data_IF_748272673161
#
_entry.id   IF_748272673161
#
_cell.length_a   1.000
_cell.length_b   1.000
_cell.length_c   1.000
_cell.angle_alpha   90.00
_cell.angle_beta   90.00
_cell.angle_gamma   90.00
#
_symmetry.space_group_name_H-M   'P 1'
#
loop_
_entity.id
_entity.type
_entity.pdbx_description
1 polymer ?
#
# COMPACT_ATOMS: atom_id res chain seq x y z
N UNK A 1 -17.75 22.70 4.04
CA UNK A 1 -16.40 21.52 4.19
C UNK A 1 -15.79 22.02 5.52
N UNK A 2 -15.65 22.82 6.08
CA UNK A 2 -15.39 23.27 7.56
C UNK A 2 -16.67 22.83 8.36
N UNK A 3 -17.56 22.94 8.37
CA UNK A 3 -18.81 22.30 9.08
C UNK A 3 -19.22 20.59 8.71
N UNK A 4 -18.69 20.10 7.84
CA UNK A 4 -18.56 18.98 7.60
C UNK A 4 -17.50 17.96 8.61
N UNK A 5 -16.81 18.65 9.36
CA UNK A 5 -15.82 18.01 9.74
C UNK A 5 -16.28 18.55 11.53
N UNK A 6 -17.12 19.00 11.68
CA UNK A 6 -17.96 19.47 12.78
C UNK A 6 -19.08 17.99 13.52
N UNK A 7 -19.09 18.13 11.94
CA UNK A 7 -20.64 17.13 12.03
C UNK A 7 -20.33 15.56 12.56
N UNK A 8 -18.69 15.28 12.43
CA UNK A 8 -18.39 13.49 13.01
C UNK A 8 -18.07 13.73 14.35
N UNK A 9 -17.65 14.96 14.46
CA UNK A 9 -17.00 14.85 16.21
C UNK A 9 -15.19 14.33 16.07
N UNK A 10 -14.86 14.42 15.04
CA UNK A 10 -13.56 13.60 15.24
C UNK A 10 -12.42 14.61 16.10
N UNK A 11 -12.40 14.48 17.09
CA UNK A 11 -11.24 15.20 17.84
C UNK A 11 -9.56 15.06 17.15
N UNK A 12 -9.14 16.13 16.82
CA UNK A 12 -7.59 16.25 16.35
C UNK A 12 -6.80 14.96 17.07
N UNK A 13 -6.49 13.61 16.38
CA UNK A 13 -5.71 12.72 17.24
C UNK A 13 -5.05 13.45 17.99
N UNK A 14 -4.03 13.99 19.05
CA UNK A 14 -2.90 14.01 19.77
C UNK A 14 -1.61 13.19 19.48
N UNK A 15 -0.79 14.16 19.47
CA UNK A 15 0.65 13.33 18.14
C UNK A 15 0.87 12.40 19.30
N UNK A 16 1.24 11.06 18.46
CA UNK A 16 1.80 9.84 19.53
C UNK A 16 3.07 10.27 20.68
N UNK A 17 2.63 10.43 22.06
CA UNK A 17 3.50 9.78 22.61
C UNK A 17 4.65 9.06 22.18
N UNK A 18 5.59 8.91 22.30
CA UNK A 18 6.94 8.10 22.56
C UNK A 18 6.29 6.77 23.06
N UNK A 19 6.20 5.60 21.94
CA UNK A 19 5.96 4.32 22.22
C UNK A 19 7.19 4.05 23.22
N UNK A 20 6.38 3.92 24.39
CA UNK A 20 7.30 3.06 25.57
C UNK A 20 6.35 1.45 25.72
N UNK A 21 7.47 0.35 25.14
CA UNK A 21 6.85 -0.93 25.14
C UNK A 21 6.48 -1.56 26.59
N UNK A 22 5.03 -0.95 27.00
CA UNK A 22 4.40 -1.65 28.06
C UNK A 22 3.87 -3.39 27.69
N UNK A 23 4.69 -3.96 28.37
CA UNK A 23 4.00 -5.55 28.44
C UNK A 23 2.64 -5.68 28.76
N UNK A 24 1.78 -5.78 27.98
CA UNK A 24 0.62 -6.25 28.64
C UNK A 24 0.34 -7.80 29.21
N UNK A 25 -0.09 -8.23 29.69
CA UNK A 25 -0.27 -9.74 30.36
C UNK A 25 -1.09 -10.46 30.18
N UNK A 26 -1.17 -11.49 29.40
CA UNK A 26 -2.62 -12.82 28.95
C UNK A 26 -3.08 -12.68 27.91
N UNK A 27 -3.35 -13.42 27.11
CA UNK A 27 -4.33 -14.49 26.56
C UNK A 27 -3.50 -15.43 26.01
N UNK A 28 -3.64 -16.68 26.64
CA UNK A 28 -2.67 -18.15 26.59
C UNK A 28 -3.15 -18.62 24.56
N UNK A 29 -2.60 -17.86 24.28
CA UNK A 29 -2.39 -19.40 22.69
C UNK A 29 -1.00 -20.11 22.73
N UNK A 30 -1.25 -21.32 23.02
CA UNK A 30 0.12 -22.40 22.58
C UNK A 30 -0.08 -22.04 21.67
N UNK A 31 1.72 -22.10 20.90
CA UNK A 31 2.18 -22.18 19.50
C UNK A 31 3.20 -21.41 19.48
N UNK A 32 4.34 -22.56 19.44
CA UNK A 32 5.28 -22.36 18.66
C UNK A 32 6.22 -20.96 18.40
N UNK A 33 6.94 -20.78 19.89
CA UNK A 33 7.62 -19.86 19.84
C UNK A 33 9.20 -20.83 19.80
N UNK A 34 9.82 -21.00 18.43
CA UNK A 34 10.88 -21.21 18.16
C UNK A 34 11.94 -20.15 18.54
N UNK A 35 12.65 -19.80 19.32
CA UNK A 35 13.84 -18.75 19.88
C UNK A 35 14.08 -18.50 18.07
N UNK A 36 13.98 -17.46 18.36
CA UNK A 36 14.78 -16.80 17.32
C UNK A 36 16.54 -17.10 17.38
N UNK A 37 16.88 -17.87 17.00
CA UNK A 37 18.81 -17.89 17.32
C UNK A 37 19.08 -16.61 16.57
N UNK A 38 19.75 -16.65 18.12
CA UNK A 38 20.89 -15.58 17.86
C UNK A 38 21.89 -15.44 16.79
N UNK A 39 21.71 -15.10 16.15
CA UNK A 39 22.93 -15.32 14.92
C UNK A 39 24.13 -15.17 15.03
N UNK A 40 25.45 -15.58 15.25
CA UNK A 40 26.42 -15.81 15.85
C UNK A 40 26.98 -14.68 14.44
N UNK A 41 28.04 -13.75 15.44
CA UNK A 41 28.32 -12.12 15.18
C UNK A 41 29.32 -12.77 13.50
N UNK A 42 28.69 -12.01 12.50
CA UNK A 42 29.23 -12.23 10.99
C UNK A 42 30.72 -12.36 11.06
N UNK A 43 31.04 -13.93 11.25
CA UNK A 43 32.93 -13.90 10.50
C UNK A 43 32.36 -13.16 8.87
N UNK A 44 33.57 -12.46 8.55
CA UNK A 44 33.86 -12.19 6.85
C UNK A 44 33.83 -13.18 6.59
N UNK A 45 33.13 -14.12 5.54
CA UNK A 45 33.32 -14.96 4.57
C UNK A 45 33.51 -14.28 3.48
N UNK A 46 34.62 -14.96 3.00
CA UNK A 46 34.90 -14.46 2.00
C UNK A 46 34.00 -15.09 0.28
N UNK A 47 33.20 -14.27 -0.02
CA UNK A 47 32.40 -14.37 -1.09
C UNK A 47 33.01 -15.01 -2.31
N UNK A 48 33.01 -16.66 -2.11
CA UNK A 48 33.52 -16.72 -3.61
C UNK A 48 32.36 -16.48 -4.77
N UNK A 49 33.18 -15.52 -5.59
CA UNK A 49 32.33 -15.29 -6.56
C UNK A 49 33.17 -14.32 -8.01
N UNK A 50 32.74 -13.47 -9.07
CA UNK A 50 33.19 -12.82 -9.62
C UNK A 50 33.22 -11.29 -8.96
N UNK A 51 33.04 -10.80 -8.01
CA UNK A 51 33.46 -9.78 -7.45
C UNK A 51 34.80 -9.42 -7.11
N UNK A 52 34.79 -8.14 -7.65
CA UNK A 52 36.64 -7.67 -6.82
C UNK A 52 36.76 -6.85 -5.26
N UNK A 53 35.50 -6.36 -5.43
CA UNK A 53 35.15 -5.65 -4.27
C UNK A 53 34.78 -6.18 -3.08
N UNK A 54 35.10 -6.43 -1.59
CA UNK A 54 33.90 -7.28 -0.85
C UNK A 54 32.48 -6.49 -0.61
N UNK A 55 31.54 -7.27 -0.07
CA UNK A 55 30.45 -5.98 0.29
C UNK A 55 29.82 -7.12 1.32
N UNK A 56 29.57 -6.46 2.79
CA UNK A 56 30.03 -5.50 3.21
C UNK A 56 31.60 -4.95 3.18
N UNK A 57 32.50 -4.12 2.78
CA UNK A 57 33.57 -3.58 3.17
C UNK A 57 33.94 -3.85 4.47
N UNK A 58 35.32 -4.38 4.82
CA UNK A 58 35.49 -4.59 6.50
C UNK A 58 35.40 -3.44 7.43
N UNK A 59 35.51 -2.17 6.69
CA UNK A 59 35.04 -0.72 7.36
C UNK A 59 33.48 -0.57 7.68
N UNK A 60 32.75 -0.74 6.50
CA UNK A 60 31.30 -1.14 6.72
C UNK A 60 31.01 -2.11 7.75
N UNK A 61 31.31 -2.83 7.55
CA UNK A 61 31.18 -4.24 8.60
C UNK A 61 31.15 -4.22 9.89
N UNK A 62 32.50 -2.97 10.53
CA UNK A 62 32.69 -2.86 11.46
C UNK A 62 31.70 -1.49 11.97
N UNK A 63 31.66 -0.56 11.40
CA UNK A 63 30.33 0.29 11.67
C UNK A 63 28.67 0.39 11.51
N UNK A 64 28.31 -0.95 10.78
CA UNK A 64 26.95 -0.94 10.62
C UNK A 64 26.82 -2.73 11.18
N UNK A 65 25.97 -3.34 11.56
CA UNK A 65 25.49 -4.29 11.46
C UNK A 65 24.68 -5.21 9.80
N UNK A 66 25.47 -5.82 10.11
CA UNK A 66 25.39 -7.23 8.48
C UNK A 66 24.95 -8.48 9.29
N UNK A 67 23.80 -8.97 8.39
CA UNK A 67 23.17 -10.01 8.40
C UNK A 67 23.90 -11.26 7.35
N UNK A 68 23.64 -12.55 7.57
CA UNK A 68 23.80 -13.23 6.27
C UNK A 68 22.69 -13.72 5.31
N UNK A 69 22.39 -13.40 4.39
CA UNK A 69 21.11 -13.26 3.78
C UNK A 69 20.84 -15.08 3.60
N UNK A 70 19.65 -15.46 4.39
CA UNK A 70 19.42 -16.84 4.00
C UNK A 70 18.43 -17.22 2.59
N UNK A 71 19.24 -17.68 2.01
CA UNK A 71 18.32 -17.98 0.17
C UNK A 71 18.36 -19.26 0.15
N UNK A 72 17.05 -19.60 -0.53
CA UNK A 72 16.60 -21.10 -0.55
C UNK A 72 16.78 -21.35 -2.24
N UNK A 73 18.06 -21.72 -2.88
CA UNK A 73 17.71 -21.98 -4.03
C UNK A 73 16.90 -22.80 -4.77
N UNK A 74 15.75 -22.95 -5.87
CA UNK A 74 14.73 -23.57 -6.10
C UNK A 74 15.13 -24.43 -7.71
N UNK A 75 14.68 -25.42 -8.57
CA UNK A 75 14.76 -25.80 -9.32
C UNK A 75 14.33 -24.55 -10.15
N UNK A 76 14.79 -24.59 -11.59
CA UNK A 76 14.33 -24.02 -12.67
C UNK A 76 13.10 -24.51 -12.87
N UNK A 77 12.72 -25.62 -13.04
CA UNK A 77 11.07 -26.19 -13.28
C UNK A 77 10.30 -25.50 -12.06
N UNK A 78 10.72 -25.68 -10.90
CA UNK A 78 10.02 -24.81 -9.46
C UNK A 78 9.80 -23.37 -9.85
N UNK A 79 11.05 -22.71 -10.24
CA UNK A 79 11.37 -21.48 -10.46
C UNK A 79 9.93 -21.14 -11.74
N UNK A 80 9.71 -21.89 -12.29
CA UNK A 80 9.08 -21.84 -13.77
C UNK A 80 7.43 -21.81 -13.34
N UNK A 81 7.25 -23.03 -12.70
CA UNK A 81 5.94 -23.21 -11.65
C UNK A 81 5.35 -22.15 -10.79
N UNK A 82 6.52 -21.64 -10.00
CA UNK A 82 5.95 -20.45 -8.89
C UNK A 82 5.79 -19.02 -9.66
N UNK A 83 6.08 -18.47 -10.78
CA UNK A 83 6.19 -17.67 -12.04
C UNK A 83 4.91 -17.83 -12.61
N UNK A 84 4.77 -18.78 -13.21
CA UNK A 84 3.42 -19.09 -13.59
C UNK A 84 2.45 -18.88 -12.89
N UNK A 85 2.03 -19.98 -11.75
CA UNK A 85 1.35 -19.69 -10.62
C UNK A 85 0.82 -18.01 -10.32
N UNK A 86 2.28 -17.22 -10.10
CA UNK A 86 1.70 -16.06 -9.48
C UNK A 86 1.10 -15.01 -10.36
N UNK A 87 1.73 -15.45 -11.87
CA UNK A 87 1.07 -15.06 -13.15
C UNK A 87 -0.42 -15.38 -13.26
N UNK A 88 -0.69 -16.09 -13.13
CA UNK A 88 -2.13 -16.78 -13.52
C UNK A 88 -3.18 -16.01 -12.60
N UNK A 89 -2.37 -16.12 -11.08
CA UNK A 89 -3.41 -15.27 -10.15
C UNK A 89 -3.44 -13.97 -10.10
N UNK A 90 -2.30 -13.22 -10.52
CA UNK A 90 -2.28 -11.91 -10.74
C UNK A 90 -3.29 -11.54 -11.73
N UNK A 91 -3.40 -12.40 -13.03
CA UNK A 91 -4.11 -11.93 -13.94
C UNK A 91 -5.50 -12.01 -13.86
N UNK A 92 -6.22 -12.64 -12.81
CA UNK A 92 -7.60 -12.74 -12.12
C UNK A 92 -8.11 -11.24 -11.66
N UNK A 93 -6.97 -10.39 -10.71
CA UNK A 93 -6.99 -9.31 -10.27
C UNK A 93 -7.64 -8.04 -11.19
N UNK A 94 -8.99 -7.72 -10.77
CA UNK A 94 -9.69 -6.54 -11.32
C UNK A 94 -9.75 -5.33 -10.15
N UNK A 95 -10.34 -4.22 -10.62
CA UNK A 95 -10.43 -3.31 -9.73
C UNK A 95 -12.30 -3.19 -9.72
N UNK A 96 -12.61 -3.74 -8.52
CA UNK A 96 -14.22 -4.03 -8.20
C UNK A 96 -14.77 -2.07 -7.41
N UNK A 97 -15.87 -2.28 -8.05
CA UNK A 97 -16.89 -1.00 -7.71
C UNK A 97 -18.09 -1.17 -7.52
N UNK A 98 -17.96 -2.69 -7.38
CA UNK A 98 -19.65 -3.16 -6.36
C UNK A 98 -19.41 -4.25 -5.37
N UNK A 99 -18.94 -3.67 -4.33
CA UNK A 99 -18.99 -4.70 -2.83
C UNK A 99 -20.26 -5.25 -2.73
N UNK A 100 -19.63 -6.19 -1.31
CA UNK A 100 -20.74 -6.75 -0.39
C UNK A 100 -20.49 -5.83 0.59
N UNK A 101 -21.56 -5.78 1.61
CA UNK A 101 -21.63 -5.65 2.93
C UNK A 101 -20.80 -5.86 3.35
N UNK A 102 -20.63 -7.73 3.24
CA UNK A 102 -20.53 -8.53 4.68
C UNK A 102 -18.64 -8.46 4.82
N UNK A 103 -18.73 -8.42 6.07
CA UNK A 103 -17.68 -7.88 6.99
C UNK A 103 -16.05 -8.58 7.05
N UNK A 104 -15.58 -7.95 6.61
CA UNK A 104 -13.94 -8.45 6.68
C UNK A 104 -13.37 -8.48 7.77
N UNK A 105 -12.63 -9.21 8.34
CA UNK A 105 -12.19 -9.34 9.60
C UNK A 105 -10.52 -8.09 9.62
N UNK A 106 -10.44 -7.31 10.70
CA UNK A 106 -9.18 -6.52 10.92
C UNK A 106 -7.90 -6.91 10.36
N UNK A 107 -7.96 -8.44 11.13
CA UNK A 107 -6.29 -8.68 11.06
C UNK A 107 -6.04 -9.44 9.63
N UNK A 108 -6.91 -9.25 8.58
CA UNK A 108 -6.95 -9.67 7.69
C UNK A 108 -6.23 -8.81 6.55
N UNK A 109 -6.56 -7.06 7.13
CA UNK A 109 -6.29 -5.93 6.77
C UNK A 109 -4.83 -5.47 7.08
N UNK A 110 -4.61 -5.94 8.55
CA UNK A 110 -3.70 -5.32 9.02
C UNK A 110 -2.40 -6.42 8.20
N UNK A 111 -2.72 -7.77 7.88
CA UNK A 111 -1.66 -8.66 7.67
C UNK A 111 -1.50 -8.19 6.14
N UNK A 112 -2.45 -7.79 5.24
CA UNK A 112 -2.05 -6.49 4.35
C UNK A 112 -1.05 -5.71 4.30
N UNK A 113 -1.51 -4.92 5.32
CA UNK A 113 -0.29 -3.58 5.44
C UNK A 113 1.10 -4.34 5.96
N UNK A 114 1.23 -5.20 6.26
CA UNK A 114 2.64 -5.49 7.02
C UNK A 114 2.98 -6.25 5.74
N UNK A 115 2.13 -6.94 4.75
CA UNK A 115 3.29 -7.55 3.76
C UNK A 115 3.21 -6.25 2.67
N UNK A 116 2.91 -4.95 3.03
CA UNK A 116 2.96 -3.94 1.87
C UNK A 116 3.91 -3.28 2.81
N UNK A 117 4.19 -3.09 3.78
CA UNK A 117 5.43 -2.32 4.56
C UNK A 117 6.43 -3.29 4.45
N UNK A 118 6.98 -4.35 4.13
CA UNK A 118 8.23 -5.44 3.56
C UNK A 118 8.57 -4.67 2.21
N UNK A 119 8.00 -3.53 1.83
CA UNK A 119 8.20 -3.21 0.39
C UNK A 119 9.80 -1.99 0.33
N UNK A 120 10.73 -2.85 -0.63
CA UNK A 120 11.61 -1.34 -0.63
C UNK A 120 11.52 -0.07 -0.70
N UNK A 121 12.61 0.36 -0.20
CA UNK A 121 12.32 2.36 0.33
C UNK A 121 14.10 2.43 -0.09
N UNK A 122 14.09 4.06 -0.23
CA UNK A 122 14.85 4.89 -0.45
C UNK A 122 15.71 5.40 0.80
N UNK A 123 16.85 4.66 0.96
CA UNK A 123 17.18 4.52 2.64
C UNK A 123 16.60 3.70 3.60
N UNK A 124 16.02 2.87 2.99
CA UNK A 124 15.28 2.63 4.09
C UNK A 124 14.42 2.95 5.05
N UNK A 125 13.88 4.18 4.58
CA UNK A 125 12.70 5.32 5.05
C UNK A 125 11.53 5.10 5.02
N UNK A 126 10.71 4.01 4.62
CA UNK A 126 9.60 3.47 4.68
C UNK A 126 8.20 4.83 4.86
N UNK A 127 8.23 5.27 3.62
CA UNK A 127 7.72 6.74 4.03
C UNK A 127 6.56 6.39 3.69
N UNK A 128 5.62 5.77 4.04
CA UNK A 128 3.97 5.61 4.17
C UNK A 128 3.34 5.69 5.89
N UNK A 129 2.37 5.97 5.50
CA UNK A 129 1.00 5.53 7.01
C UNK A 129 -0.20 4.85 6.08
N UNK A 130 -0.50 3.46 6.07
CA UNK A 130 -1.60 3.33 6.11
C UNK A 130 -2.80 3.71 7.21
N UNK A 131 -3.62 4.11 7.10
CA UNK A 131 -5.27 4.80 7.90
C UNK A 131 -6.28 4.28 7.13
N UNK A 132 -6.47 3.25 8.20
CA UNK A 132 -7.76 2.45 7.97
C UNK A 132 -8.96 2.99 8.36
N UNK A 133 -10.55 2.92 7.99
CA UNK A 133 -11.43 2.78 8.57
C UNK A 133 -12.71 1.88 8.28
N UNK A 134 -13.44 1.81 9.26
CA UNK A 134 -15.03 0.87 8.68
C UNK A 134 -15.30 1.69 9.50
N UNK A 135 -15.77 2.56 10.40
CA UNK A 135 -16.66 3.24 10.99
C UNK A 135 -17.61 3.86 10.00
N UNK A 136 -19.24 3.62 9.44
CA UNK A 136 -20.08 4.11 8.83
C UNK A 136 -19.65 5.58 8.71
N UNK A 137 -19.65 6.51 9.79
CA UNK A 137 -19.50 7.80 9.45
C UNK A 137 -18.12 8.59 9.36
N UNK A 138 -17.45 8.01 9.53
CA UNK A 138 -15.95 8.48 9.06
C UNK A 138 -15.76 8.41 7.16
N UNK A 139 -16.69 6.82 6.83
CA UNK A 139 -16.88 6.22 5.40
C UNK A 139 -17.88 7.07 4.78
N UNK A 140 -19.11 7.78 5.07
CA UNK A 140 -19.78 8.41 4.68
C UNK A 140 -19.20 9.52 4.65
N UNK A 141 -18.42 10.66 5.66
CA UNK A 141 -18.11 11.68 4.94
C UNK A 141 -16.61 11.83 4.20
N UNK A 142 -16.10 10.63 4.04
CA UNK A 142 -15.44 10.43 2.91
C UNK A 142 -15.93 10.57 1.55
N UNK A 143 -17.19 9.46 1.66
CA UNK A 143 -17.82 9.79 0.15
C UNK A 143 -18.61 11.01 0.00
N UNK A 144 -18.93 12.04 0.36
CA UNK A 144 -19.51 13.04 0.75
C UNK A 144 -18.63 13.93 -0.22
N UNK A 145 -17.54 13.60 0.55
CA UNK A 145 -15.60 14.86 0.12
C UNK A 145 -15.36 14.54 -1.34
N UNK A 146 -15.54 13.10 -1.23
CA UNK A 146 -15.15 12.51 -2.99
C UNK A 146 -15.66 12.88 -3.80
N UNK A 147 -17.21 12.65 -3.37
CA UNK A 147 -18.28 13.12 -4.64
C UNK A 147 -18.34 14.17 -4.91
N UNK A 148 -17.95 15.14 -4.08
CA UNK A 148 -18.38 16.87 -4.13
C UNK A 148 -16.64 17.20 -5.34
N UNK A 149 -15.67 16.52 -5.31
CA UNK A 149 -14.46 16.84 -5.90
C UNK A 149 -14.87 16.37 -7.12
N UNK A 150 -15.52 15.01 -7.44
CA UNK A 150 -15.86 14.32 -8.18
C UNK A 150 -16.89 14.35 -9.61
N UNK A 151 -18.00 15.33 -8.69
CA UNK A 151 -18.79 16.08 -9.32
C UNK A 151 -18.32 17.67 -9.82
N UNK A 152 -17.60 18.09 -9.15
CA UNK A 152 -16.93 19.21 -10.27
C UNK A 152 -15.47 18.70 -11.37
N UNK A 153 -14.83 17.68 -11.19
CA UNK A 153 -14.56 17.54 -11.95
C UNK A 153 -15.19 16.79 -13.07
N UNK A 154 -16.12 16.28 -13.18
CA UNK A 154 -16.84 15.62 -14.37
C UNK A 154 -18.08 16.45 -14.66
N UNK A 155 -18.37 17.14 -14.10
CA UNK A 155 -19.83 18.16 -14.19
C UNK A 155 -19.05 19.43 -14.67
N UNK A 156 -18.12 20.33 -13.71
CA UNK A 156 -17.62 21.89 -14.25
C UNK A 156 -16.67 21.94 -14.62
N UNK A 157 -15.97 21.07 -15.97
CA UNK A 157 -15.03 21.05 -16.61
C UNK A 157 -13.68 21.34 -15.93
N UNK A 158 -12.89 20.90 -14.80
CA UNK A 158 -12.28 20.13 -14.51
C UNK A 158 -10.86 19.04 -14.83
N UNK A 159 -11.73 17.96 -15.53
CA UNK A 159 -11.49 16.66 -16.51
C UNK A 159 -11.63 17.84 -17.94
N UNK A 160 -10.04 17.39 -19.02
CA UNK A 160 -10.33 17.62 -19.96
C UNK A 160 -11.60 16.76 -21.02
N UNK A 161 -11.67 16.79 -22.32
CA UNK A 161 -12.34 15.81 -23.31
C UNK A 161 -11.87 14.46 -22.89
N UNK A 162 -10.35 14.80 -23.33
CA UNK A 162 -9.88 13.07 -23.96
C UNK A 162 -9.43 12.76 -22.33
N UNK A 163 -9.55 13.12 -21.11
CA UNK A 163 -9.67 12.49 -20.12
C UNK A 163 -10.92 11.59 -19.53
N UNK A 164 -11.72 12.84 -19.77
CA UNK A 164 -13.40 11.67 -20.01
C UNK A 164 -13.75 10.52 -20.77
N UNK A 165 -13.48 10.53 -22.16
CA UNK A 165 -13.20 9.76 -22.73
C UNK A 165 -11.95 8.27 -22.77
N UNK A 166 -10.95 8.37 -22.18
CA UNK A 166 -10.11 8.00 -21.64
C UNK A 166 -11.30 6.94 -20.01
N UNK A 167 -11.74 7.75 -19.40
CA UNK A 167 -12.85 6.85 -18.42
C UNK A 167 -13.87 6.22 -18.96
N UNK A 168 -14.43 6.68 -19.88
CA UNK A 168 -15.74 6.15 -20.12
C UNK A 168 -15.85 4.71 -20.26
N UNK A 169 -14.88 3.95 -20.97
CA UNK A 169 -14.67 2.25 -21.14
C UNK A 169 -14.86 1.95 -19.57
N UNK A 170 -14.39 2.67 -18.32
CA UNK A 170 -14.32 1.88 -16.71
C UNK A 170 -15.92 1.94 -16.12
N UNK A 171 -16.80 2.51 -17.13
CA UNK A 171 -18.24 3.15 -16.65
C UNK A 171 -18.14 3.49 -15.36
N UNK A 172 -16.96 4.71 -14.79
CA UNK A 172 -17.43 5.24 -13.02
C UNK A 172 -17.82 6.81 -14.04
N UNK A 173 -18.21 7.15 -12.66
CA UNK A 173 -19.00 8.71 -13.15
C UNK A 173 -18.46 9.09 -11.42
N UNK A 174 -19.36 10.66 -11.26
CA UNK A 174 -19.12 10.94 -9.82
C UNK A 174 -19.81 10.21 -8.98
N UNK A 175 -20.70 9.53 -8.59
CA UNK A 175 -21.21 8.70 -7.74
C UNK A 175 -20.64 7.55 -7.23
N UNK A 176 -19.77 7.52 -5.78
CA UNK A 176 -18.83 6.50 -4.97
C UNK A 176 -19.70 6.07 -4.40
N UNK A 177 -21.20 5.06 -4.18
CA UNK A 177 -21.77 4.37 -3.32
C UNK A 177 -20.71 3.34 -2.35
N UNK A 178 -19.79 2.75 -3.55
CA UNK A 178 -18.78 1.70 -3.12
C UNK A 178 -18.50 2.20 -1.89
N UNK A 179 -17.53 3.47 -1.80
CA UNK A 179 -17.22 3.83 -0.41
C UNK A 179 -17.65 4.12 1.06
N UNK A 180 -19.39 3.55 0.78
CA UNK A 180 -19.92 3.12 2.15
C UNK A 180 -20.21 1.83 2.04
N UNK A 181 -20.23 1.15 1.00
CA UNK A 181 -21.13 -0.27 0.55
C UNK A 181 -19.55 -1.13 1.56
N UNK A 182 -18.02 -0.76 1.08
CA UNK A 182 -16.90 -1.51 1.26
C UNK A 182 -16.70 -1.65 2.65
N UNK A 183 -16.81 -2.82 3.56
CA UNK A 183 -16.40 -2.78 4.74
C UNK A 183 -15.51 -2.39 5.26
N UNK A 184 -14.36 -1.87 4.73
CA UNK A 184 -13.33 -1.20 5.09
C UNK A 184 -12.66 -0.07 3.92
N UNK A 185 -12.29 1.15 4.13
CA UNK A 185 -11.81 2.15 3.50
C UNK A 185 -10.35 1.98 4.37
N UNK A 186 -8.71 2.23 3.07
CA UNK A 186 -7.58 2.28 3.79
C UNK A 186 -7.54 3.47 2.72
N UNK A 187 -6.64 4.10 3.37
CA UNK A 187 -5.67 5.46 2.88
C UNK A 187 -4.15 5.55 2.58
N UNK A 188 -3.79 5.03 1.96
CA UNK A 188 -2.40 5.39 2.24
C UNK A 188 -1.72 6.65 1.74
N UNK A 189 -1.30 7.10 2.56
CA UNK A 189 -0.62 8.37 2.69
C UNK A 189 1.04 8.39 2.25
N UNK A 190 1.61 9.11 1.32
CA UNK A 190 3.06 9.69 1.40
C UNK A 190 3.87 10.40 2.61
N UNK A 191 4.66 9.99 3.29
CA UNK A 191 5.20 10.70 3.97
C UNK A 191 6.77 12.15 3.55
N UNK A 192 6.02 12.60 3.09
CA UNK A 192 7.33 14.13 2.55
C UNK A 192 8.91 14.14 3.47
N UNK A 193 8.74 14.19 4.51
CA UNK A 193 9.56 14.40 5.34
C UNK A 193 9.33 13.87 7.01
N UNK A 194 10.69 13.26 7.58
CA UNK A 194 10.40 12.92 9.00
C UNK A 194 10.14 13.99 9.55
N UNK A 195 9.82 14.04 10.81
CA UNK A 195 9.56 14.59 11.76
C UNK A 195 10.69 14.21 12.77
N UNK A 196 11.34 14.66 13.72
CA UNK A 196 12.06 14.36 14.60
C UNK A 196 11.32 15.06 15.81
N UNK A 197 11.96 13.95 17.01
CA UNK A 197 11.50 14.43 18.56
C UNK A 197 12.29 16.10 19.04
N UNK A 198 13.38 16.46 18.46
CA UNK A 198 13.84 17.82 18.37
C UNK A 198 13.08 18.89 17.88
N UNK A 199 12.06 18.23 16.78
CA UNK A 199 11.07 18.95 16.12
C UNK A 199 11.84 19.84 15.07
N UNK A 200 13.04 19.00 14.65
CA UNK A 200 13.71 19.34 12.88
C UNK A 200 13.16 18.21 12.15
N UNK A 201 13.43 18.57 11.01
CA UNK A 201 12.80 17.73 9.69
C UNK A 201 13.75 17.12 9.29
N UNK A 202 13.76 15.26 8.53
CA UNK A 202 14.92 15.01 8.03
C UNK A 202 13.97 14.66 6.31
N UNK A 203 14.71 15.28 5.18
CA UNK A 203 13.71 14.60 3.87
C UNK A 203 13.92 13.15 3.82
N UNK A 204 12.91 12.92 3.15
CA UNK A 204 12.56 11.13 2.46
C UNK A 204 12.74 10.93 1.01
N UNK A 205 13.69 9.82 0.99
CA UNK A 205 13.83 10.17 -0.65
C UNK A 205 13.06 9.12 -1.27
N UNK A 206 13.00 9.15 -2.67
CA UNK A 206 12.02 8.35 -3.39
C UNK A 206 10.39 7.99 -2.96
N UNK A 207 10.10 9.29 -2.03
CA UNK A 207 8.85 8.98 -1.15
C UNK A 207 7.59 8.42 -2.47
N UNK A 208 7.53 8.80 -3.54
CA UNK A 208 6.31 8.76 -4.29
C UNK A 208 6.72 6.78 -4.89
N UNK A 209 8.00 6.39 -5.23
CA UNK A 209 8.08 5.60 -5.72
C UNK A 209 8.17 4.38 -5.07
N UNK A 210 8.66 4.74 -3.86
CA UNK A 210 8.35 3.54 -2.55
C UNK A 210 7.11 3.70 -1.87
N UNK A 211 6.78 4.64 -1.71
CA UNK A 211 5.31 4.57 -1.59
C UNK A 211 3.89 3.25 -3.07
N UNK A 212 4.57 3.88 -4.06
CA UNK A 212 4.23 3.07 -5.22
C UNK A 212 4.18 1.27 -5.34
N UNK A 213 5.23 1.09 -4.52
CA UNK A 213 5.78 -0.64 -4.53
C UNK A 213 5.05 -1.19 -3.44
N UNK A 214 4.86 -0.05 -2.04
CA UNK A 214 4.49 -0.60 -0.97
C UNK A 214 2.71 -0.42 -1.61
N UNK A 215 2.00 0.38 -2.20
CA UNK A 215 0.36 0.26 -2.57
C UNK A 215 0.53 -1.02 -3.78
N UNK A 216 1.23 -1.45 -4.59
CA UNK A 216 1.08 -2.76 -5.07
C UNK A 216 1.33 -4.31 -4.66
N UNK A 217 1.54 -4.13 -3.25
CA UNK A 217 2.04 -4.81 -2.49
C UNK A 217 1.26 -5.41 -1.75
N UNK A 218 0.65 -4.40 -1.64
CA UNK A 218 -1.04 -3.87 -0.67
C UNK A 218 -2.17 -4.79 -1.12
N UNK A 219 -2.26 -4.36 -2.75
CA UNK A 219 -3.48 -4.55 -3.70
C UNK A 219 -3.01 -5.60 -3.74
N UNK A 220 -1.88 -6.67 -4.22
CA UNK A 220 -1.56 -7.97 -4.74
C UNK A 220 -1.66 -8.63 -3.17
N UNK A 221 -1.11 -8.50 -1.84
CA UNK A 221 -2.08 -9.20 -0.56
C UNK A 221 -3.48 -9.31 -0.49
N UNK A 222 -3.82 -8.24 -0.83
CA UNK A 222 -5.76 -7.91 -0.98
C UNK A 222 -6.32 -9.06 -1.95
N UNK A 223 -5.84 -9.19 -2.79
CA UNK A 223 -6.48 -10.25 -3.86
C UNK A 223 -5.64 -11.45 -3.23
N UNK A 224 -4.29 -11.80 -3.21
CA UNK A 224 -4.09 -12.72 -2.74
C UNK A 224 -5.45 -13.91 -1.55
N UNK A 225 -5.85 -12.58 -0.49
CA UNK A 225 -6.65 -13.52 0.60
C UNK A 225 -7.90 -13.85 -0.05
N UNK A 226 -8.25 -13.30 -1.26
CA UNK A 226 -9.75 -13.16 -1.91
C UNK A 226 -10.53 -12.18 -1.85
N UNK A 227 -10.06 -11.21 -1.39
CA UNK A 227 -10.75 -9.71 -1.04
C UNK A 227 -10.13 -8.86 -2.42
N UNK A 228 -11.37 -7.79 -2.60
CA UNK A 228 -11.32 -7.05 -3.80
C UNK A 228 -10.95 -5.52 -3.25
N UNK A 229 -10.49 -4.91 -4.07
CA UNK A 229 -10.38 -3.70 -3.82
C UNK A 229 -10.47 -2.94 -5.42
N UNK A 230 -10.12 -1.65 -5.55
CA UNK A 230 -9.74 -0.61 -6.58
C UNK A 230 -8.78 1.04 -5.93
N UNK A 231 -7.99 1.25 -7.01
CA UNK A 231 -7.61 2.58 -6.12
C UNK A 231 -8.33 3.14 -6.84
N UNK A 232 -8.37 4.10 -5.91
CA UNK A 232 -9.17 5.52 -5.89
C UNK A 232 -8.73 6.90 -5.50
N UNK A 233 -8.68 7.72 -6.32
CA UNK A 233 -7.77 8.67 -6.76
C UNK A 233 -8.74 10.04 -6.60
N UNK A 234 -9.71 10.49 -6.11
CA UNK A 234 -10.48 11.80 -6.02
C UNK A 234 -9.71 12.91 -5.71
N UNK A 235 -9.41 13.57 -7.42
CA UNK A 235 -8.44 14.47 -6.91
C UNK A 235 -9.32 16.05 -7.31
N UNK A 236 -8.87 17.17 -5.92
CA UNK A 236 -7.56 16.81 -5.20
C UNK A 236 -7.95 16.11 -3.90
N UNK A 237 -7.40 15.34 -3.23
CA UNK A 237 -7.61 14.25 -2.03
C UNK A 237 -6.90 15.29 -1.00
N UNK A 238 -6.57 16.43 -0.48
CA UNK A 238 -6.19 17.13 0.23
C UNK A 238 -7.16 17.21 1.73
N UNK A 239 -8.70 16.97 0.90
CA UNK A 239 -9.94 16.65 2.18
C UNK A 239 -9.35 15.24 3.35
N UNK A 240 -8.78 14.25 2.87
CA UNK A 240 -8.62 13.21 3.03
C UNK A 240 -7.35 13.75 4.78
N UNK A 241 -6.52 14.04 4.35
CA UNK A 241 -5.81 14.45 5.42
C UNK A 241 -6.25 15.39 6.58
N UNK A 242 -7.29 15.96 6.47
CA UNK A 242 -7.73 17.17 7.14
C UNK A 242 -9.14 15.92 7.80
N UNK A 243 -9.65 15.25 7.04
CA UNK A 243 -10.64 14.57 7.70
C UNK A 243 -10.43 13.18 8.49
N UNK A 244 -9.15 12.99 8.56
CA UNK A 244 -8.14 11.58 8.80
C UNK A 244 -7.72 12.00 9.85
N UNK A 245 -7.32 13.23 10.48
CA UNK A 245 -6.42 14.15 11.53
C UNK A 245 -4.94 13.61 11.12
N UNK A 246 -4.64 13.40 9.69
CA UNK A 246 -2.84 13.58 9.39
C UNK A 246 -2.22 14.57 9.57
N UNK A 247 -0.70 14.54 9.79
CA UNK A 247 -0.11 15.77 10.34
C UNK A 247 0.42 16.27 8.65
N UNK A 248 1.14 17.64 8.79
CA UNK A 248 1.50 18.19 7.49
C UNK A 248 2.30 17.54 6.82
N UNK A 249 3.05 16.78 7.16
CA UNK A 249 4.45 15.92 6.38
C UNK A 249 3.57 14.94 5.81
N UNK A 250 2.42 14.61 6.05
CA UNK A 250 1.46 13.21 5.46
C UNK A 250 0.69 13.94 3.90
N UNK A 251 0.59 13.22 3.00
CA UNK A 251 -0.27 13.42 2.00
C UNK A 251 -1.00 12.45 1.15
N UNK A 252 -2.05 12.54 0.67
CA UNK A 252 -2.67 11.29 0.12
C UNK A 252 -2.01 10.77 -0.93
N UNK A 253 -1.98 9.57 -1.25
CA UNK A 253 -1.32 9.18 -2.16
C UNK A 253 -2.50 8.06 -3.13
N UNK A 254 -3.40 7.23 -2.25
CA UNK A 254 -4.44 6.55 -2.73
C UNK A 254 -5.21 5.96 -1.70
N UNK A 255 -6.82 5.33 -2.54
CA UNK A 255 -7.70 5.58 -1.54
C UNK A 255 -7.72 3.82 -1.84
N UNK A 256 -8.36 3.26 -0.78
CA UNK A 256 -8.57 1.44 -1.16
C UNK A 256 -9.56 1.37 -0.66
N UNK A 257 -11.02 1.43 -0.98
CA UNK A 257 -12.12 0.18 -0.13
C UNK A 257 -12.05 -1.18 -0.60
N UNK A 258 -12.14 -2.16 0.31
CA UNK A 258 -11.79 -3.07 0.80
C UNK A 258 -13.25 -3.83 0.98
N UNK A 259 -13.12 -5.26 0.40
CA UNK A 259 -14.27 -6.10 0.60
C UNK A 259 -14.72 -7.46 -0.18
N UNK A 260 -15.45 -7.91 0.18
CA UNK A 260 -15.95 -9.18 -1.12
C UNK A 260 -16.91 -7.86 -2.07
N UNK A 261 -16.46 -8.95 -4.05
CA UNK A 261 -17.34 -8.53 -4.61
C UNK A 261 -18.59 -8.71 -4.64
N UNK A 262 -19.44 -7.85 -4.83
CA UNK A 262 -20.94 -8.40 -4.71
C UNK A 262 -21.26 -9.39 -5.52
N UNK A 263 -22.41 -10.26 -5.58
CA UNK A 263 -22.67 -11.67 -6.25
C UNK A 263 -23.05 -10.82 -7.36
N UNK A 264 -22.26 -11.44 -8.57
CA UNK A 264 -22.73 -11.05 -10.21
C UNK A 264 -22.13 -9.53 -10.04
N UNK A 265 -20.89 -9.26 -10.02
CA UNK A 265 -20.65 -7.51 -9.83
C UNK A 265 -19.57 -7.90 -11.39
N UNK A 266 -19.51 -7.19 -12.20
CA UNK A 266 -19.07 -6.78 -13.80
C UNK A 266 -18.13 -5.84 -13.62
N UNK A 267 -17.28 -6.07 -14.21
CA UNK A 267 -15.74 -5.31 -14.45
C UNK A 267 -15.89 -5.07 -15.97
N UNK A 268 -14.97 -3.90 -16.33
CA UNK A 268 -14.85 -3.41 -17.89
C UNK A 268 -13.79 -4.75 -18.36
N UNK A 269 -14.48 -5.42 -19.74
CA UNK A 269 -13.57 -5.85 -20.63
C UNK A 269 -12.46 -5.40 -21.23
N UNK A 270 -11.54 -5.25 -20.49
CA UNK A 270 -10.04 -4.45 -20.78
C UNK A 270 -9.09 -5.36 -21.43
N UNK A 271 -8.27 -4.77 -22.41
CA UNK A 271 -6.87 -6.09 -22.54
C UNK A 271 -6.18 -5.10 -21.94
N UNK A 272 -5.40 -6.13 -21.13
CA UNK A 272 -3.87 -5.50 -20.90
C UNK A 272 -2.95 -5.79 -22.01
N UNK A 273 -1.78 -4.76 -22.29
CA UNK A 273 -0.75 -4.96 -23.17
C UNK A 273 0.00 -6.52 -23.07
N UNK A 274 -0.13 -6.84 -24.42
CA UNK A 274 1.17 -8.30 -24.70
C UNK A 274 2.54 -8.26 -23.90
N UNK A 275 2.99 -9.19 -24.23
CA UNK A 275 4.74 -9.15 -23.54
C UNK A 275 5.49 -8.12 -24.43
N UNK A 276 5.29 -8.18 -25.70
CA UNK A 276 6.06 -7.73 -26.99
C UNK A 276 6.20 -6.24 -26.45
N UNK A 277 4.80 -5.84 -26.07
CA UNK A 277 4.59 -4.32 -25.54
C UNK A 277 5.08 -3.76 -24.30
N UNK A 278 5.58 -4.25 -23.54
CA UNK A 278 5.87 -4.23 -22.46
C UNK A 278 7.28 -4.57 -21.91
N UNK A 279 7.87 -5.28 -22.82
CA UNK A 279 8.84 -6.24 -22.65
C UNK A 279 10.04 -5.81 -23.64
N UNK A 280 11.10 -5.29 -23.58
CA UNK A 280 12.22 -4.89 -24.82
C UNK A 280 13.70 -5.89 -23.93
N UNK A 281 14.00 -6.63 -24.57
CA UNK A 281 15.63 -7.16 -24.41
C UNK A 281 16.81 -6.30 -25.47
N UNK A 282 17.82 -6.05 -24.83
CA UNK A 282 18.79 -5.25 -25.57
C UNK A 282 19.96 -6.06 -26.04
N UNK A 283 20.01 -6.71 -27.48
CA UNK A 283 21.51 -7.46 -27.82
C UNK A 283 22.23 -5.95 -27.70
N UNK A 284 23.17 -6.73 -27.16
CA UNK A 284 24.89 -6.40 -26.91
C UNK A 284 25.11 -5.25 -28.30
N UNK A 285 25.47 -4.17 -28.39
CA UNK A 285 25.78 -3.45 -29.74
C UNK A 285 27.06 -4.17 -30.22
N UNK A 286 26.62 -4.02 -31.86
CA UNK A 286 27.12 -4.94 -32.91
C UNK A 286 28.93 -4.30 -32.95
#
# INVERSE_FOLDING_TARGET
>A
MAELVDAVGLKPAAAPAACEFDSHPGHGSSALSTPLEVWPPATTVAVDGPYEYPYPSPELAAAHPFVEYAFERHSDEEMAERARAFRKESERRRSIRLFSPDPVPRDLVEEAVLAASTAPSGAHKQPWTFVGTRDPAVKAAIRAAAEEEERINYLENRMNDEWLEALAPLGTDHHKEFLEVAPWIVVLFEQRFEQRPDGTTRKNYYVKESTGIAAGMFIAAIHRMGLATLTHTPTPMAFLRRLLGRPDNERPFVMFPIGFPLHGARVPDLRRKSLDEVFVEVDPPG
#
